data_IF_187070859371
#
_entry.id   IF_187070859371
#
_cell.length_a   1.000
_cell.length_b   1.000
_cell.length_c   1.000
_cell.angle_alpha   90.00
_cell.angle_beta   90.00
_cell.angle_gamma   90.00
#
_symmetry.space_group_name_H-M   'P 1'
#
loop_
_entity.id
_entity.type
_entity.pdbx_description
1 polymer ?
#
# COMPACT_ATOMS: atom_id res chain seq x y z
N UNK A 1 -4.37 -10.98 -10.12
CA UNK A 1 -2.80 -11.28 -9.34
C UNK A 1 -2.92 -11.53 -7.81
N UNK A 2 -2.19 -12.45 -7.40
CA UNK A 2 -2.11 -13.01 -5.93
C UNK A 2 -0.68 -12.94 -5.41
N UNK A 3 -0.66 -12.10 -4.73
CA UNK A 3 0.76 -12.22 -3.41
C UNK A 3 0.49 -12.04 -2.22
N UNK A 4 1.21 -13.20 -2.01
CA UNK A 4 1.28 -14.19 -0.93
C UNK A 4 3.12 -13.66 0.15
N UNK A 5 2.60 -13.15 1.01
CA UNK A 5 3.88 -13.08 2.47
C UNK A 5 3.85 -13.29 4.04
N UNK A 6 4.69 -12.84 4.64
CA UNK A 6 4.35 -12.79 6.23
C UNK A 6 5.25 -11.62 6.25
N UNK A 7 4.53 -11.45 7.67
CA UNK A 7 4.88 -9.94 8.10
C UNK A 7 5.64 -10.10 9.51
N UNK A 8 6.72 -9.47 9.54
CA UNK A 8 8.03 -9.68 10.79
C UNK A 8 6.90 -8.90 11.98
N UNK A 9 7.37 -9.83 13.13
CA UNK A 9 6.68 -9.97 14.60
C UNK A 9 7.04 -8.77 15.16
N UNK A 10 7.68 -7.55 14.99
CA UNK A 10 8.52 -6.84 15.62
C UNK A 10 7.71 -5.65 14.79
N UNK A 11 6.90 -5.33 13.73
CA UNK A 11 6.58 -4.21 13.00
C UNK A 11 5.90 -3.64 13.82
N UNK A 12 6.01 -2.20 13.66
CA UNK A 12 4.75 -1.47 14.83
C UNK A 12 3.08 -1.60 14.48
N UNK A 13 2.73 -1.64 15.64
CA UNK A 13 0.95 -2.58 15.22
C UNK A 13 0.17 -0.64 15.41
N UNK A 14 -0.47 -0.56 14.69
CA UNK A 14 -1.22 0.44 13.34
C UNK A 14 -0.26 1.42 12.81
N UNK A 15 0.72 0.83 12.37
CA UNK A 15 1.20 1.47 11.45
C UNK A 15 0.64 0.95 9.72
N UNK A 16 0.40 1.64 8.73
CA UNK A 16 -0.21 0.97 7.52
C UNK A 16 1.33 0.57 6.58
N UNK A 17 1.16 -0.34 6.29
CA UNK A 17 2.15 -0.85 5.03
C UNK A 17 1.71 -0.56 3.61
N UNK A 18 2.48 0.15 2.96
CA UNK A 18 2.20 0.47 1.60
C UNK A 18 2.62 -0.38 0.68
N UNK A 19 2.24 -0.97 -0.20
CA UNK A 19 3.16 -1.50 -1.43
C UNK A 19 2.79 -0.79 -2.67
N UNK A 20 3.59 -0.13 -3.26
CA UNK A 20 3.49 0.07 -4.84
C UNK A 20 3.36 -0.43 -5.67
N UNK A 21 2.69 -0.17 -6.99
CA UNK A 21 2.50 -1.43 -7.44
C UNK A 21 2.20 -0.58 -9.61
N UNK A 22 2.86 -0.91 -10.16
CA UNK A 22 3.31 -0.70 -11.47
C UNK A 22 2.26 -1.71 -12.26
N UNK A 23 1.13 -1.16 -12.57
CA UNK A 23 0.36 -2.23 -13.27
C UNK A 23 0.73 -1.40 -15.38
N UNK A 24 1.43 -2.57 -15.81
CA UNK A 24 1.99 -2.58 -17.32
C UNK A 24 0.54 -3.08 -18.34
N UNK A 25 0.35 -2.44 -19.39
CA UNK A 25 -0.78 -2.62 -20.43
C UNK A 25 -0.41 -2.14 -21.63
N UNK A 26 0.03 -3.27 -22.65
CA UNK A 26 0.18 -2.62 -24.33
C UNK A 26 1.46 -1.27 -24.50
N UNK A 27 2.31 -1.26 -23.58
CA UNK A 27 3.20 -0.17 -23.62
C UNK A 27 2.75 1.34 -22.89
N UNK A 28 1.66 1.09 -22.34
CA UNK A 28 1.10 2.16 -21.42
C UNK A 28 1.57 1.55 -19.64
N UNK A 29 1.70 2.22 -18.53
CA UNK A 29 1.80 2.14 -17.32
C UNK A 29 1.42 3.30 -16.78
N UNK A 30 0.17 2.31 -15.46
CA UNK A 30 -0.43 2.64 -14.61
C UNK A 30 0.70 3.01 -13.36
N UNK A 31 0.36 4.05 -12.50
CA UNK A 31 1.70 3.79 -11.32
C UNK A 31 1.18 4.49 -10.15
N UNK A 32 0.30 3.01 -9.38
CA UNK A 32 -0.33 3.08 -8.10
C UNK A 32 0.92 2.94 -6.96
N UNK A 33 1.10 4.02 -6.74
CA UNK A 33 2.49 4.06 -5.78
C UNK A 33 2.50 5.20 -5.10
N UNK A 34 1.67 6.26 -5.25
CA UNK A 34 1.63 7.51 -3.90
C UNK A 34 1.42 7.29 -2.63
N UNK A 35 1.84 7.82 -1.92
CA UNK A 35 1.77 7.32 -0.12
C UNK A 35 1.13 8.95 0.03
N UNK A 36 0.08 8.91 0.76
CA UNK A 36 -0.32 10.05 1.81
C UNK A 36 0.65 10.31 2.37
N UNK A 37 0.68 11.96 2.17
CA UNK A 37 1.25 12.62 3.26
C UNK A 37 0.56 12.75 4.75
N UNK A 38 1.28 12.69 5.92
CA UNK A 38 0.92 12.56 7.55
C UNK A 38 -0.94 13.60 7.42
N UNK A 39 -1.81 12.61 8.04
CA UNK A 39 -3.21 13.83 7.55
C UNK A 39 -4.18 13.77 6.78
N UNK A 40 -3.10 13.62 5.81
CA UNK A 40 -3.93 13.17 4.08
C UNK A 40 -4.74 12.42 3.92
N UNK A 41 -5.94 12.34 3.38
CA UNK A 41 -7.02 11.41 2.93
C UNK A 41 -6.56 10.49 2.04
N UNK A 42 -6.29 9.22 2.13
CA UNK A 42 -5.43 8.64 1.05
C UNK A 42 -6.38 8.05 -0.19
N UNK A 43 -7.72 8.31 0.07
CA UNK A 43 -8.86 8.57 -1.18
C UNK A 43 -8.39 9.45 -1.84
N UNK A 44 -8.02 10.90 -1.78
CA UNK A 44 -7.67 12.14 -2.53
C UNK A 44 -6.62 12.14 -3.34
N UNK A 45 -5.50 11.01 -3.04
CA UNK A 45 -4.87 10.36 -4.49
C UNK A 45 -5.25 9.65 -5.49
N UNK A 46 -4.45 10.15 -6.85
CA UNK A 46 -5.30 9.49 -7.93
C UNK A 46 -4.96 8.12 -8.39
N UNK A 47 -3.33 8.11 -7.77
CA UNK A 47 -3.28 6.32 -8.18
C UNK A 47 -2.49 5.83 -6.56
N UNK A 48 -3.40 5.90 -5.15
CA UNK A 48 -2.79 5.23 -4.47
C UNK A 48 -2.44 4.28 -4.11
N UNK A 49 -0.93 4.18 -3.62
CA UNK A 49 -0.36 3.06 -3.60
C UNK A 49 -1.44 2.28 -2.38
N UNK A 50 -1.84 0.31 -2.75
CA UNK A 50 -2.78 -0.29 -1.79
C UNK A 50 -1.95 -0.17 -0.22
N UNK A 51 -2.66 0.10 0.64
CA UNK A 51 -2.38 0.07 1.94
C UNK A 51 -2.80 -1.05 2.89
N UNK A 52 -2.10 -1.71 3.96
CA UNK A 52 -2.36 -2.30 4.75
C UNK A 52 -2.41 -2.12 6.54
N UNK A 53 -3.38 -1.83 6.97
CA UNK A 53 -2.95 -1.05 7.98
C UNK A 53 -3.20 -2.37 9.44
N UNK A 54 -1.67 -2.21 10.29
CA UNK A 54 -1.08 -3.76 10.78
C UNK A 54 -1.98 -3.58 12.16
N UNK A 55 -2.98 -4.33 12.24
CA UNK A 55 -3.60 -4.72 13.31
C UNK A 55 -2.79 -5.38 14.53
N UNK A 56 -3.35 -5.51 15.93
CA UNK A 56 -2.41 -5.98 16.73
C UNK A 56 -2.78 -7.69 16.12
N UNK A 57 -1.94 -8.62 16.89
CA UNK A 57 -1.77 -10.01 16.98
C UNK A 57 -3.41 -10.64 18.22
N UNK A 58 -3.98 -11.27 17.58
CA UNK A 58 -5.08 -12.08 18.52
C UNK A 58 -4.46 -13.23 19.85
#
# INVERSE_FOLDING_TARGET
FVFRGTLAADLPVGQTLYFPVVQECEGAAERWIEIPAAGQDADALEYPAPGLKLAPKL
#
